data_IF_229546084303
#
_entry.id   IF_229546084303
#
_cell.length_a   1.000
_cell.length_b   1.000
_cell.length_c   1.000
_cell.angle_alpha   90.00
_cell.angle_beta   90.00
_cell.angle_gamma   90.00
#
_symmetry.space_group_name_H-M   'P 1'
#
loop_
_entity.id
_entity.type
_entity.pdbx_description
1 polymer ?
#
# COMPACT_ATOMS: atom_id res chain seq x y z
N UNK A 1 8.28 -11.50 3.63
CA UNK A 1 8.49 -10.22 3.26
C UNK A 1 7.87 -9.71 1.92
N UNK A 2 8.70 -10.25 1.10
CA UNK A 2 8.69 -9.39 -0.04
C UNK A 2 7.01 -9.85 -0.73
N UNK A 3 6.44 -10.40 -0.39
CA UNK A 3 4.97 -11.52 -0.73
C UNK A 3 3.87 -10.29 0.43
N UNK A 4 4.70 -9.68 1.23
CA UNK A 4 3.61 -8.80 2.14
C UNK A 4 3.56 -7.39 1.58
N UNK A 5 5.13 -6.79 1.41
CA UNK A 5 5.47 -5.50 0.77
C UNK A 5 6.53 -5.59 -0.36
N UNK A 6 5.38 -6.10 -1.83
CA UNK A 6 6.07 -6.06 -2.79
C UNK A 6 7.18 -4.65 -3.29
N UNK A 7 6.95 -3.61 -2.71
CA UNK A 7 7.02 -2.25 -2.99
C UNK A 7 8.82 -2.19 -1.99
N UNK A 8 8.73 -3.31 -1.29
CA UNK A 8 10.36 -3.18 -0.95
C UNK A 8 11.54 -3.91 -2.35
N UNK A 9 10.93 -4.69 -3.08
CA UNK A 9 11.38 -4.77 -4.27
C UNK A 9 12.29 -3.70 -5.38
N UNK A 10 11.78 -2.22 -4.85
CA UNK A 10 12.31 -0.67 -5.46
C UNK A 10 13.49 -0.50 -4.50
N UNK A 11 13.24 -0.57 -3.14
CA UNK A 11 14.32 -0.71 -2.52
C UNK A 11 15.84 -1.86 -2.79
N UNK A 12 15.62 -3.06 -3.21
CA UNK A 12 16.41 -3.60 -3.38
C UNK A 12 16.85 -3.45 -4.52
N UNK A 13 16.22 -2.66 -5.18
CA UNK A 13 16.76 -2.51 -7.03
C UNK A 13 17.72 -1.12 -6.87
N UNK A 14 17.32 -0.44 -5.97
CA UNK A 14 18.13 0.98 -5.65
C UNK A 14 19.63 0.59 -4.99
N UNK A 15 19.26 -0.61 -3.84
CA UNK A 15 20.52 -0.94 -3.04
C UNK A 15 21.68 -1.53 -4.39
N UNK A 16 21.21 -2.51 -5.39
CA UNK A 16 22.00 -3.12 -6.71
C UNK A 16 22.63 -1.75 -7.29
N UNK A 17 21.95 -0.73 -7.86
CA UNK A 17 22.54 0.05 -8.76
C UNK A 17 23.25 1.60 -7.60
N UNK A 18 23.14 1.54 -6.22
CA UNK A 18 24.08 2.96 -5.37
C UNK A 18 25.00 2.22 -5.20
N UNK A 19 26.02 3.70 -5.50
CA UNK A 19 27.44 3.54 -4.56
C UNK A 19 27.38 3.61 -3.22
N UNK A 20 28.69 3.04 -3.31
CA UNK A 20 28.38 2.15 -1.76
C UNK A 20 28.22 2.91 -0.34
N UNK A 21 28.88 4.32 -0.07
CA UNK A 21 29.33 5.11 1.46
C UNK A 21 28.16 5.73 1.89
N UNK A 22 27.16 6.45 1.23
CA UNK A 22 26.38 7.50 1.79
C UNK A 22 24.93 6.81 1.92
N UNK A 23 24.71 6.30 1.10
CA UNK A 23 23.17 5.45 0.49
C UNK A 23 23.21 4.05 1.23
N UNK A 24 24.20 3.59 2.03
CA UNK A 24 24.31 2.62 2.53
C UNK A 24 24.19 2.78 3.98
N UNK A 25 24.29 3.46 4.69
CA UNK A 25 24.04 4.37 5.62
C UNK A 25 22.87 4.17 6.33
N UNK A 26 22.28 5.15 5.45
CA UNK A 26 20.43 5.12 5.57
C UNK A 26 19.57 3.94 4.67
N UNK A 27 20.00 3.35 4.25
CA UNK A 27 19.53 2.02 3.70
C UNK A 27 19.42 0.76 4.92
N UNK A 28 20.81 1.09 5.28
CA UNK A 28 21.26 -0.06 6.02
C UNK A 28 20.10 -0.12 7.72
N UNK A 29 19.93 1.38 8.49
CA UNK A 29 19.10 1.60 8.94
C UNK A 29 17.93 1.63 9.01
N UNK A 30 17.47 1.79 7.52
CA UNK A 30 16.11 1.48 7.24
C UNK A 30 15.87 -0.20 7.41
N UNK A 31 16.79 -0.92 6.70
CA UNK A 31 16.45 -2.24 6.44
C UNK A 31 16.36 -2.91 7.58
N UNK A 32 17.39 -2.72 9.19
CA UNK A 32 17.56 -3.13 10.38
C UNK A 32 16.61 -2.73 11.10
N UNK A 33 15.68 -1.19 10.94
CA UNK A 33 14.93 -1.62 11.62
C UNK A 33 13.84 -1.67 10.64
N UNK A 34 13.23 -2.24 9.74
CA UNK A 34 12.42 -3.16 8.92
C UNK A 34 11.91 -4.17 9.90
N UNK A 35 13.13 -4.67 9.75
CA UNK A 35 13.50 -6.15 10.34
C UNK A 35 13.31 -6.53 11.68
N UNK A 36 13.56 -5.52 11.87
CA UNK A 36 13.75 -5.68 13.69
C UNK A 36 11.74 -5.74 13.92
N UNK A 37 11.35 -4.31 13.54
CA UNK A 37 9.46 -4.27 13.27
C UNK A 37 8.96 -5.52 12.77
N UNK A 38 9.49 -5.87 11.77
CA UNK A 38 8.70 -7.88 11.21
C UNK A 38 9.04 -8.31 12.57
N UNK A 39 10.15 -8.52 13.17
CA UNK A 39 10.69 -9.88 13.99
C UNK A 39 9.93 -9.86 15.38
N UNK A 40 9.87 -8.57 15.90
CA UNK A 40 9.09 -8.19 17.02
C UNK A 40 7.37 -8.34 17.09
N UNK A 41 6.89 -8.52 15.34
CA UNK A 41 5.09 -8.77 15.21
C UNK A 41 5.21 -10.02 14.96
N UNK A 42 6.27 -10.94 14.02
CA UNK A 42 5.96 -12.25 13.69
C UNK A 42 5.58 -13.26 14.97
N UNK A 43 5.96 -13.18 16.14
CA UNK A 43 5.02 -13.54 16.91
C UNK A 43 3.36 -13.71 17.12
N UNK A 44 3.02 -12.34 16.98
CA UNK A 44 1.54 -12.08 17.04
C UNK A 44 0.88 -12.31 15.47
N UNK A 45 1.80 -12.57 14.52
CA UNK A 45 1.31 -12.92 12.89
C UNK A 45 0.97 -14.65 13.35
N UNK A 46 1.74 -15.49 13.57
CA UNK A 46 2.26 -16.68 14.07
C UNK A 46 0.57 -17.09 14.82
N UNK A 47 0.55 -16.46 16.09
CA UNK A 47 -0.78 -16.29 16.68
C UNK A 47 -2.23 -16.07 16.00
N UNK A 48 -2.13 -15.04 15.23
CA UNK A 48 -3.50 -15.21 14.32
C UNK A 48 -4.08 -16.51 13.40
N UNK A 49 -2.26 -16.63 12.88
CA UNK A 49 -2.64 -17.81 11.86
C UNK A 49 -3.07 -19.31 12.66
N UNK A 50 -2.68 -18.98 13.80
CA UNK A 50 -2.66 -20.50 14.36
C UNK A 50 -4.08 -20.49 15.04
N UNK A 51 -4.57 -19.75 15.77
CA UNK A 51 -6.07 -18.94 15.91
C UNK A 51 -7.37 -19.63 14.56
N UNK A 52 -6.69 -19.33 13.22
CA UNK A 52 -7.64 -19.70 11.92
C UNK A 52 -7.37 -20.80 11.37
N UNK A 53 -6.60 -21.53 12.35
CA UNK A 53 -5.89 -22.84 10.98
C UNK A 53 -7.07 -23.60 10.47
N UNK A 54 -7.86 -23.98 11.23
CA UNK A 54 -9.18 -24.44 10.62
C UNK A 54 -10.14 -23.79 9.76
N UNK A 55 -10.06 -22.66 9.71
CA UNK A 55 -10.16 -21.85 8.74
C UNK A 55 -10.27 -21.64 7.32
N UNK A 56 -10.96 -22.62 6.04
CA UNK A 56 -9.69 -22.84 4.66
C UNK A 56 -10.21 -21.33 4.18
N UNK A 57 -11.14 -20.89 4.81
CA UNK A 57 -11.67 -19.36 3.79
C UNK A 57 -11.16 -17.87 4.37
N UNK A 58 -9.95 -18.11 5.63
CA UNK A 58 -9.57 -17.06 6.20
C UNK A 58 -8.69 -16.82 5.02
N UNK A 59 -8.92 -15.19 5.33
CA UNK A 59 -7.80 -14.50 4.41
C UNK A 59 -6.83 -13.52 5.18
N UNK A 60 -5.87 -12.73 4.79
CA UNK A 60 -4.99 -12.04 5.74
C UNK A 60 -6.05 -11.00 6.02
N UNK A 61 -6.60 -10.46 5.35
CA UNK A 61 -7.30 -9.12 4.95
C UNK A 61 -8.74 -8.83 5.71
N UNK A 62 -9.10 -10.05 6.24
CA UNK A 62 -10.21 -10.25 7.56
C UNK A 62 -9.33 -10.09 8.66
N UNK A 63 -8.15 -10.17 9.12
CA UNK A 63 -7.36 -9.34 10.29
C UNK A 63 -7.67 -7.94 10.48
N UNK A 64 -8.38 -7.28 11.50
CA UNK A 64 -7.74 -6.15 11.94
C UNK A 64 -6.03 -6.04 12.45
N UNK A 65 -5.56 -7.16 12.91
CA UNK A 65 -4.41 -7.10 13.39
C UNK A 65 -3.27 -6.94 12.33
N UNK A 66 -3.24 -8.03 11.29
CA UNK A 66 -2.73 -7.54 10.23
C UNK A 66 -2.82 -6.89 9.22
N UNK A 67 -4.12 -5.93 9.27
CA UNK A 67 -4.06 -4.85 8.25
C UNK A 67 -3.61 -3.87 8.79
N UNK A 68 -3.61 -3.53 10.60
CA UNK A 68 -2.76 -2.72 11.05
C UNK A 68 -1.41 -2.56 10.71
N UNK A 69 -0.99 -3.70 10.71
CA UNK A 69 0.46 -4.42 10.81
C UNK A 69 0.67 -3.63 9.59
N UNK A 70 0.46 -4.31 8.33
CA UNK A 70 0.32 -3.85 7.19
C UNK A 70 0.49 -2.00 6.70
N UNK A 71 -0.35 -1.70 7.02
CA UNK A 71 -0.41 -0.59 7.41
C UNK A 71 0.26 0.70 7.55
N UNK A 72 1.41 0.47 9.29
CA UNK A 72 2.11 0.73 9.90
C UNK A 72 3.22 0.23 9.30
N UNK A 73 3.69 -0.93 8.34
CA UNK A 73 4.66 -1.30 7.89
C UNK A 73 5.11 -0.13 6.61
N UNK A 74 3.82 0.16 5.71
CA UNK A 74 3.50 0.55 4.10
C UNK A 74 3.66 2.22 4.92
N UNK A 75 2.93 2.81 5.98
CA UNK A 75 4.04 4.49 6.59
C UNK A 75 4.96 4.42 6.75
N UNK A 76 5.87 3.49 7.31
CA UNK A 76 7.61 3.36 7.39
C UNK A 76 7.89 3.23 6.46
N UNK A 77 7.90 2.26 5.25
CA UNK A 77 8.17 2.40 3.81
C UNK A 77 8.34 3.46 3.00
N UNK A 78 7.27 4.36 3.54
CA UNK A 78 6.74 5.60 2.86
C UNK A 78 7.73 6.71 3.29
N UNK A 79 7.68 7.01 4.35
CA UNK A 79 8.84 7.57 5.39
C UNK A 79 9.82 7.87 4.96
N UNK A 80 10.52 6.09 4.71
CA UNK A 80 11.99 6.39 4.16
C UNK A 80 11.77 6.57 2.87
N UNK A 81 10.60 6.32 1.38
CA UNK A 81 10.59 6.50 0.32
C UNK A 81 10.88 8.22 -0.07
N UNK A 82 11.13 8.72 1.17
CA UNK A 82 11.16 10.67 1.21
C UNK A 82 12.44 10.62 1.37
N UNK A 83 12.87 9.61 1.93
CA UNK A 83 14.66 9.76 2.80
C UNK A 83 15.17 9.63 1.31
N UNK A 84 15.07 8.30 0.65
CA UNK A 84 15.69 7.60 -0.18
C UNK A 84 15.85 7.83 -1.78
N UNK A 85 14.50 8.31 -1.52
CA UNK A 85 13.73 8.47 -3.38
C UNK A 85 13.76 9.99 -3.46
N UNK A 86 14.28 10.96 -2.61
CA UNK A 86 14.14 11.98 -2.86
C UNK A 86 14.11 12.91 -3.92
N UNK A 87 14.75 12.38 -4.67
CA UNK A 87 14.82 12.77 -6.27
C UNK A 87 14.16 12.04 -7.31
N UNK A 88 12.74 11.06 -6.77
CA UNK A 88 12.32 10.09 -7.92
C UNK A 88 10.64 10.39 -7.57
N UNK A 89 10.46 11.13 -7.93
CA UNK A 89 8.68 11.65 -7.93
C UNK A 89 8.17 10.63 -8.45
N UNK A 90 8.21 9.64 -9.34
CA UNK A 90 7.27 8.50 -9.59
C UNK A 90 7.30 6.90 -8.55
N UNK A 91 8.91 7.22 -7.49
CA UNK A 91 8.92 6.09 -7.01
C UNK A 91 7.47 6.87 -5.73
N UNK A 92 7.76 7.79 -5.41
CA UNK A 92 7.68 8.80 -4.10
C UNK A 92 6.01 8.63 -4.17
N UNK A 93 5.14 8.73 -5.47
CA UNK A 93 3.51 8.49 -5.87
C UNK A 93 3.41 7.30 -5.45
N UNK A 94 4.66 6.05 -5.83
CA UNK A 94 3.97 4.82 -6.51
C UNK A 94 3.85 4.58 -4.27
N UNK A 95 4.77 4.90 -3.48
CA UNK A 95 4.85 4.62 -1.70
C UNK A 95 3.43 5.60 -1.63
N UNK A 96 3.19 6.48 -1.84
CA UNK A 96 2.29 7.81 -1.01
C UNK A 96 0.52 6.56 -1.70
N UNK A 97 0.80 6.47 -2.86
CA UNK A 97 -0.46 5.71 -3.60
C UNK A 97 -0.77 4.77 -2.60
N UNK A 98 -0.23 3.24 -2.85
CA UNK A 98 0.18 1.95 -1.66
C UNK A 98 -0.81 2.55 -0.49
N UNK A 99 0.04 3.13 0.02
CA UNK A 99 0.13 3.52 1.81
C UNK A 99 -1.34 4.09 1.60
N UNK A 100 -1.64 5.13 1.27
CA UNK A 100 -3.37 5.96 0.96
C UNK A 100 -4.50 4.97 0.48
N UNK A 101 -4.28 3.52 -0.03
CA UNK A 101 -5.09 2.13 -0.43
C UNK A 101 -5.13 1.56 1.38
N UNK A 102 -4.09 1.28 1.90
CA UNK A 102 -4.35 0.65 2.81
C UNK A 102 -4.92 1.67 3.74
N UNK A 103 -4.52 2.65 3.93
CA UNK A 103 -5.75 3.93 4.76
C UNK A 103 -6.74 3.79 4.42
N UNK A 104 -7.62 3.89 3.32
CA UNK A 104 -8.85 3.22 3.11
C UNK A 104 -9.39 1.98 3.61
N UNK A 105 -8.32 1.02 2.92
CA UNK A 105 -8.96 -0.37 3.84
C UNK A 105 -9.02 -0.35 5.17
N UNK A 106 -8.69 0.46 6.07
CA UNK A 106 -8.76 0.38 7.27
C UNK A 106 -9.79 0.98 8.19
N UNK A 107 -9.94 1.96 7.12
CA UNK A 107 -11.11 2.95 7.04
C UNK A 107 -12.44 2.17 6.55
N UNK A 108 -12.88 1.80 7.50
CA UNK A 108 -14.13 0.92 7.92
C UNK A 108 -15.56 2.04 7.20
N UNK A 109 -15.22 2.91 6.72
CA UNK A 109 -15.65 4.17 6.10
C UNK A 109 -17.51 3.44 4.76
N UNK A 110 -18.63 3.35 5.27
CA UNK A 110 -19.38 2.85 4.57
C UNK A 110 -19.74 2.97 3.25
N UNK A 111 -18.93 4.04 2.68
CA UNK A 111 -19.14 3.86 1.02
C UNK A 111 -18.09 2.96 0.35
N UNK A 112 -17.24 2.72 1.05
CA UNK A 112 -16.16 1.46 0.72
C UNK A 112 -16.52 0.08 1.24
N UNK A 113 -17.37 -0.09 2.08
CA UNK A 113 -18.05 -1.64 2.44
C UNK A 113 -17.78 -2.72 1.77
N UNK A 114 -18.42 -2.26 -0.08
CA UNK A 114 -18.04 -3.29 -0.86
C UNK A 114 -16.93 -3.26 -2.05
N UNK A 115 -16.16 -2.19 -1.43
CA UNK A 115 -15.31 -2.22 -2.41
C UNK A 115 -13.79 -2.22 -2.31
N UNK A 116 -13.15 -3.17 -3.23
CA UNK A 116 -11.83 -3.65 -3.17
C UNK A 116 -10.84 -3.04 -3.54
N UNK A 117 -10.17 -2.26 -3.00
CA UNK A 117 -8.84 -1.22 -3.94
C UNK A 117 -7.27 -2.01 -3.50
N UNK A 118 -6.44 -2.48 -4.84
CA UNK A 118 -5.88 -2.90 -4.50
C UNK A 118 -4.56 -2.73 -4.61
N UNK A 119 -4.20 -2.50 -2.89
CA UNK A 119 -3.28 -2.25 -2.84
C UNK A 119 -1.98 -3.49 -2.96
N UNK A 120 -1.98 -4.20 -3.37
CA UNK A 120 -0.45 -4.84 -3.59
C UNK A 120 -0.41 -5.28 -4.66
N UNK A 121 -1.23 -3.82 -5.40
CA UNK A 121 0.14 -3.62 -7.01
C UNK A 121 1.16 -3.91 -7.20
N UNK A 122 2.01 -4.21 -8.08
CA UNK A 122 3.14 -4.36 -8.20
C UNK A 122 4.00 -3.02 -8.53
N UNK A 123 4.90 -2.48 -8.23
CA UNK A 123 5.98 -1.56 -9.08
C UNK A 123 5.82 -1.44 -10.55
N UNK A 124 6.15 -2.62 -11.21
CA UNK A 124 5.77 -2.40 -12.64
C UNK A 124 4.10 -2.21 -13.36
N UNK A 125 3.19 -2.94 -12.35
CA UNK A 125 2.17 -2.67 -13.08
C UNK A 125 1.91 -1.23 -12.43
N UNK A 126 1.97 -0.77 -11.53
CA UNK A 126 1.98 0.95 -10.85
C UNK A 126 2.03 1.96 -11.89
N UNK A 127 3.73 1.73 -12.31
CA UNK A 127 4.64 2.18 -13.29
C UNK A 127 4.10 2.57 -14.28
N UNK A 128 3.52 1.11 -15.10
CA UNK A 128 2.87 0.63 -16.15
C UNK A 128 1.22 1.60 -16.35
N UNK A 129 1.04 1.75 -15.25
CA UNK A 129 -0.70 2.56 -14.98
C UNK A 129 -0.58 3.86 -15.69
N UNK A 130 -2.08 4.06 -16.10
CA UNK A 130 -2.42 5.74 -16.38
C UNK A 130 -1.91 6.87 -15.07
N UNK A 131 -2.76 5.94 -13.47
CA UNK A 131 -2.16 6.43 -12.82
C UNK A 131 -1.06 7.50 -11.90
N UNK A 132 0.19 6.31 -12.21
CA UNK A 132 1.56 6.82 -11.97
C UNK A 132 1.99 8.39 -12.25
N UNK A 133 1.33 8.32 -13.70
CA UNK A 133 1.56 9.82 -14.41
C UNK A 133 0.25 11.17 -13.86
N UNK A 134 -0.63 10.60 -13.49
CA UNK A 134 -2.05 11.51 -12.69
C UNK A 134 -1.76 11.81 -11.68
N UNK A 135 -1.19 11.03 -10.79
CA UNK A 135 -1.32 11.11 -9.29
C UNK A 135 -0.41 12.06 -8.79
N UNK A 136 -1.28 13.57 -8.54
CA UNK A 136 -0.07 14.56 -8.41
C UNK A 136 0.28 14.62 -6.57
N UNK A 137 1.42 14.53 -6.75
CA UNK A 137 2.23 15.01 -5.26
C UNK A 137 2.52 16.67 -5.65
N UNK A 138 2.61 17.27 -4.27
CA UNK A 138 3.50 18.37 -4.35
C UNK A 138 4.09 18.29 -2.66
N UNK A 139 5.63 19.40 -2.82
CA UNK A 139 6.42 19.32 -1.74
C UNK A 139 5.95 20.28 -0.54
N UNK A 140 5.51 19.50 0.26
CA UNK A 140 5.52 19.90 2.00
C UNK A 140 6.72 21.77 2.15
N UNK A 141 6.20 22.80 2.01
CA UNK A 141 6.85 23.94 2.51
C UNK A 141 7.44 24.01 3.52
N UNK A 142 6.55 24.03 4.26
CA UNK A 142 6.95 24.10 5.82
C UNK A 142 7.81 22.93 5.81
N UNK A 143 7.79 22.00 6.02
CA UNK A 143 9.11 21.37 6.20
C UNK A 143 10.32 21.75 5.48
N UNK A 144 10.64 22.65 4.89
CA UNK A 144 11.79 22.90 3.74
C UNK A 144 12.49 23.85 4.96
N UNK A 145 12.04 24.30 6.05
CA UNK A 145 12.84 25.62 7.28
C UNK A 145 13.89 25.36 7.96
N UNK A 146 13.15 23.35 7.93
CA UNK A 146 14.12 22.30 9.18
C UNK A 146 15.35 21.96 8.17
N UNK A 147 15.07 21.65 6.96
CA UNK A 147 15.60 20.59 5.77
C UNK A 147 17.06 21.27 5.68
N UNK A 148 17.74 21.70 6.25
CA UNK A 148 18.99 22.34 5.99
C UNK A 148 20.37 22.14 4.90
N UNK A 149 19.88 20.81 4.71
CA UNK A 149 20.81 20.14 3.70
C UNK A 149 19.80 19.19 2.83
N UNK A 150 18.56 19.40 2.54
CA UNK A 150 17.88 18.79 1.62
C UNK A 150 18.07 16.86 1.70
N UNK A 151 17.79 16.57 3.01
CA UNK A 151 18.53 15.01 3.68
C UNK A 151 17.15 14.23 3.09
N UNK A 152 15.74 15.38 3.58
CA UNK A 152 14.47 14.16 3.24
C UNK A 152 13.53 15.78 2.46
N UNK A 153 12.36 15.24 1.32
CA UNK A 153 11.76 15.97 0.83
C UNK A 153 10.77 15.41 0.79
N UNK A 154 9.52 15.98 1.55
CA UNK A 154 8.11 15.37 1.93
C UNK A 154 7.28 15.70 1.19
N UNK A 155 6.36 15.01 0.58
CA UNK A 155 4.89 15.44 0.05
C UNK A 155 4.08 14.96 0.60
N UNK A 156 3.03 15.58 -0.31
CA UNK A 156 1.70 15.50 -0.43
C UNK A 156 0.99 14.99 -1.19
N UNK A 157 -0.65 14.26 -0.98
CA UNK A 157 -0.97 13.61 -1.86
C UNK A 157 -1.86 15.05 -2.33
N UNK A 158 -1.85 15.44 -3.62
CA UNK A 158 -3.22 16.46 -3.84
C UNK A 158 -4.40 16.22 -4.83
N UNK A 159 -3.73 14.34 -5.58
CA UNK A 159 -4.83 14.25 -6.34
C UNK A 159 -4.26 12.91 -6.78
N UNK A 160 -5.66 12.23 -7.14
CA UNK A 160 -5.58 11.15 -7.13
C UNK A 160 -6.53 10.23 -8.77
N UNK A 161 -5.88 11.46 -9.48
CA UNK A 161 -6.90 11.27 -10.94
C UNK A 161 -6.18 10.10 -11.52
N UNK A 162 -7.24 9.81 -12.28
CA UNK A 162 -6.96 8.41 -13.51
C UNK A 162 -6.55 6.72 -12.65
N UNK A 163 -6.79 7.27 -11.24
CA UNK A 163 -7.23 5.97 -10.63
C UNK A 163 -7.95 5.26 -9.90
N UNK A 164 -8.35 3.92 -9.76
CA UNK A 164 -8.97 3.16 -9.51
C UNK A 164 -9.96 3.90 -8.38
N UNK A 165 -9.66 4.32 -7.62
CA UNK A 165 -9.94 5.31 -6.63
C UNK A 165 -11.11 6.81 -6.87
N UNK A 166 -10.33 7.22 -8.14
CA UNK A 166 -11.08 8.23 -8.91
C UNK A 166 -11.93 7.66 -9.52
N UNK A 167 -11.96 6.99 -10.10
CA UNK A 167 -13.12 6.45 -10.94
C UNK A 167 -14.08 5.71 -10.34
N UNK A 168 -13.93 5.23 -9.05
CA UNK A 168 -14.86 4.83 -7.71
C UNK A 168 -15.58 6.48 -7.39
N UNK A 169 -14.94 6.99 -7.28
CA UNK A 169 -15.80 8.42 -7.12
C UNK A 169 -16.66 9.18 -7.92
N UNK A 170 -16.11 9.38 -9.41
CA UNK A 170 -16.50 9.62 -10.16
C UNK A 170 -18.10 8.77 -10.45
N UNK A 171 -18.19 7.52 -10.16
CA UNK A 171 -19.02 7.06 -10.46
C UNK A 171 -19.93 6.81 -9.38
N UNK A 172 -19.41 7.40 -7.98
CA UNK A 172 -20.39 7.24 -6.97
C UNK A 172 -21.41 8.57 -7.00
N UNK A 173 -20.59 10.38 -8.02
CA UNK A 173 -21.32 10.83 -8.03
C UNK A 173 -22.20 10.74 -9.14
N UNK A 174 -21.93 10.09 -10.54
CA UNK A 174 -22.59 10.41 -11.12
C UNK A 174 -24.07 9.73 -10.95
N UNK A 175 -24.02 8.40 -9.89
CA UNK A 175 -25.36 7.89 -9.41
C UNK A 175 -26.05 9.00 -8.94
N UNK A 176 -25.25 10.02 -7.80
CA UNK A 176 -25.86 10.28 -6.88
C UNK A 176 -26.32 11.36 -8.14
N UNK A 177 -25.69 12.23 -8.91
CA UNK A 177 -26.34 13.04 -10.23
C UNK A 177 -27.87 12.67 -10.82
N UNK A 178 -28.04 11.48 -10.73
CA UNK A 178 -28.89 10.90 -11.47
C UNK A 178 -29.70 10.24 -10.67
N UNK A 179 -30.17 10.38 -9.21
CA UNK A 179 -30.85 9.63 -8.77
C UNK A 179 -31.51 8.29 -8.67
N UNK A 180 -30.07 7.71 -9.15
CA UNK A 180 -30.00 6.01 -9.33
C UNK A 180 -30.05 4.99 -7.80
N UNK A 181 -30.92 5.07 -7.60
CA UNK A 181 -31.13 3.97 -5.99
C UNK A 181 -30.16 2.99 -5.55
N UNK A 182 -29.38 3.30 -4.98
CA UNK A 182 -28.36 2.57 -3.90
C UNK A 182 -28.47 1.02 -3.86
N UNK A 183 -29.66 0.49 -3.98
CA UNK A 183 -30.02 -1.01 -3.59
C UNK A 183 -29.89 -1.60 -5.32
N UNK A 184 -30.28 -1.15 -6.62
CA UNK A 184 -29.74 -1.32 -8.06
C UNK A 184 -28.43 -1.55 -8.05
N UNK A 185 -27.44 -0.54 -7.58
CA UNK A 185 -26.21 -0.20 -7.85
C UNK A 185 -25.24 -0.97 -6.95
N UNK A 186 -25.43 -1.74 -5.95
CA UNK A 186 -24.78 -2.79 -5.28
C UNK A 186 -24.69 -4.17 -6.18
N UNK A 187 -25.43 -4.49 -6.75
CA UNK A 187 -25.55 -5.12 -7.95
C UNK A 187 -24.68 -5.14 -9.54
N UNK A 188 -24.36 -3.84 -9.55
CA UNK A 188 -23.40 -3.37 -10.64
C UNK A 188 -22.30 -2.87 -10.10
N UNK A 189 -22.27 -2.46 -9.09
CA UNK A 189 -20.68 -2.01 -8.03
C UNK A 189 -19.70 -3.75 -7.79
N UNK A 190 -20.36 -4.34 -7.77
CA UNK A 190 -19.88 -5.63 -7.62
C UNK A 190 -19.55 -6.22 -8.50
N UNK A 191 -19.84 -5.99 -9.81
CA UNK A 191 -19.77 -6.39 -11.07
C UNK A 191 -18.26 -5.70 -11.90
N UNK A 192 -18.09 -4.46 -11.42
CA UNK A 192 -17.11 -3.38 -11.93
C UNK A 192 -15.86 -3.47 -10.71
N UNK A 193 -16.24 -3.75 -9.39
CA UNK A 193 -15.41 -3.85 -8.08
C UNK A 193 -15.19 -5.12 -7.80
N UNK A 194 -15.30 -5.99 -7.95
CA UNK A 194 -15.41 -7.61 -8.05
C UNK A 194 -13.99 -7.50 -8.40
N UNK A 195 -12.49 -7.44 -7.41
CA UNK A 195 -11.23 -7.31 -7.97
C UNK A 195 -10.67 -8.93 -7.55
N UNK A 196 -10.88 -10.12 -8.36
CA UNK A 196 -11.09 -11.37 -8.40
C UNK A 196 -9.70 -11.47 -8.56
N UNK A 197 -8.61 -10.86 -9.45
CA UNK A 197 -7.28 -10.10 -9.22
C UNK A 197 -6.35 -10.18 -7.90
N UNK A 198 -7.47 -9.35 -7.01
CA UNK A 198 -6.67 -9.10 -5.86
C UNK A 198 -6.84 -10.27 -5.28
N UNK A 199 -8.49 -10.85 -5.46
CA UNK A 199 -8.62 -12.33 -4.43
C UNK A 199 -7.82 -13.11 -4.94
N UNK A 200 -7.14 -13.48 -6.10
CA UNK A 200 -6.30 -14.41 -6.56
C UNK A 200 -4.83 -14.15 -5.74
N UNK A 201 -4.50 -12.72 -5.47
CA UNK A 201 -3.42 -12.27 -4.98
C UNK A 201 -3.30 -12.14 -3.35
N UNK A 202 -4.75 -12.01 -2.82
CA UNK A 202 -4.39 -12.13 -1.26
C UNK A 202 -4.82 -13.24 -0.70
N UNK A 203 -5.22 -14.70 -1.47
CA UNK A 203 -5.45 -15.99 -1.48
C UNK A 203 -3.96 -16.92 -1.33
N UNK A 204 -3.01 -16.24 -2.07
CA UNK A 204 -1.50 -16.61 -2.90
C UNK A 204 -0.95 -16.25 -1.85
N UNK A 205 -0.86 -14.70 -1.36
CA UNK A 205 -0.03 -14.25 -0.17
C UNK A 205 -0.41 -15.13 1.03
N UNK A 206 -1.46 -14.95 1.37
CA UNK A 206 -2.32 -15.95 2.35
C UNK A 206 -1.77 -17.49 3.09
N UNK A 207 -1.29 -17.97 1.55
CA UNK A 207 -1.08 -19.30 1.45
C UNK A 207 0.47 -19.05 1.58
N UNK A 208 1.08 -18.22 1.17
CA UNK A 208 2.48 -18.08 1.59
C UNK A 208 2.66 -17.85 2.82
N UNK A 209 2.19 -16.88 3.52
CA UNK A 209 2.15 -16.67 4.61
C UNK A 209 2.30 -17.93 5.37
N UNK A 210 1.11 -18.65 5.54
CA UNK A 210 0.68 -20.05 6.28
C UNK A 210 1.58 -20.86 6.15
N UNK A 211 2.31 -21.33 5.01
CA UNK A 211 3.43 -21.99 5.01
C UNK A 211 4.65 -21.55 5.33
N UNK A 212 5.34 -20.43 5.62
CA UNK A 212 5.90 -19.31 5.92
C UNK A 212 6.02 -19.94 7.56
N UNK A 213 5.07 -19.32 8.10
CA UNK A 213 4.91 -19.45 9.64
C UNK A 213 4.79 -20.87 9.95
N UNK A 214 4.29 -21.83 9.78
CA UNK A 214 4.72 -23.31 10.04
C UNK A 214 5.55 -23.95 9.90
N UNK A 215 6.83 -23.71 9.93
CA UNK A 215 7.96 -23.52 9.87
C UNK A 215 8.58 -23.22 10.96
#
# INVERSE_FOLDING_TARGET
MLVLFPEMGVFIEYLLKASPRYIYKKLHLFISSFAFKFHLLKGNLKHVFNQQNNNSSFRITDSNFINFFIFEMRCFICYWSFIIFNKSKPKIKFFMYITFISFLRLNKMEIFKDTKFDDYITPEDFFNSKASKRIGIERIKFLEEHDKKNESVFHELLSLKNSDIDSFFDFKKFLLDNNIDNTYTQSVISKYYENSKFDEKITKITTKLKEYLSD
#
